data_IF_071536319692
#
_entry.id   IF_071536319692
#
_cell.length_a   1.000
_cell.length_b   1.000
_cell.length_c   1.000
_cell.angle_alpha   90.00
_cell.angle_beta   90.00
_cell.angle_gamma   90.00
#
_symmetry.space_group_name_H-M   'P 1'
#
loop_
_entity.id
_entity.type
_entity.pdbx_description
1 polymer ?
#
# COMPACT_ATOMS: atom_id res chain seq x y z
N UNK A 1 -14.68 -3.13 16.52
CA UNK A 1 -15.65 -4.25 17.28
C UNK A 1 -16.66 -4.49 16.30
N UNK A 2 -17.56 -3.36 15.49
CA UNK A 2 -18.48 -4.07 14.57
C UNK A 2 -17.89 -4.93 13.42
N UNK A 3 -16.79 -4.62 12.64
CA UNK A 3 -16.26 -5.03 11.10
C UNK A 3 -15.83 -6.62 11.84
N UNK A 4 -15.28 -6.79 13.29
CA UNK A 4 -15.04 -8.39 13.40
C UNK A 4 -16.57 -8.94 13.99
N UNK A 5 -17.46 -8.58 14.55
CA UNK A 5 -18.65 -9.02 14.41
C UNK A 5 -19.39 -9.51 13.00
N UNK A 6 -19.37 -9.09 12.09
CA UNK A 6 -19.55 -9.39 11.13
C UNK A 6 -18.41 -10.15 10.17
N UNK A 7 -17.34 -10.87 10.73
CA UNK A 7 -16.55 -11.74 10.20
C UNK A 7 -15.09 -11.16 9.37
N UNK A 8 -15.34 -9.42 9.43
CA UNK A 8 -13.80 -9.30 9.14
C UNK A 8 -12.84 -9.46 10.00
N UNK A 9 -11.82 -10.28 9.34
CA UNK A 9 -10.67 -10.86 10.17
C UNK A 9 -9.42 -10.32 10.34
N UNK A 10 -9.17 -8.87 9.48
CA UNK A 10 -8.47 -7.97 10.04
C UNK A 10 -9.15 -6.70 9.08
N UNK A 11 -8.24 -4.95 9.36
CA UNK A 11 -9.01 -3.91 9.32
C UNK A 11 -7.62 -3.34 8.75
N UNK A 12 -7.59 -2.55 7.89
CA UNK A 12 -6.14 -1.81 7.31
C UNK A 12 -6.74 -0.54 7.81
N UNK A 13 -6.20 0.29 8.09
CA UNK A 13 -6.74 1.65 8.99
C UNK A 13 -5.55 2.59 8.17
N UNK A 14 -6.40 2.96 6.56
CA UNK A 14 -5.32 3.94 5.91
C UNK A 14 -5.84 5.40 6.40
N UNK A 15 -5.01 5.93 6.98
CA UNK A 15 -4.86 7.42 7.38
C UNK A 15 -3.87 7.72 7.13
N UNK A 16 -2.69 7.42 6.04
CA UNK A 16 -1.30 8.28 5.65
C UNK A 16 -1.13 9.13 6.94
N UNK A 17 -1.01 8.73 8.07
CA UNK A 17 -0.48 9.71 9.27
C UNK A 17 0.62 10.58 8.55
N UNK A 18 1.11 11.73 8.69
CA UNK A 18 2.22 12.69 8.27
C UNK A 18 1.37 13.96 9.17
N UNK A 19 2.17 14.00 10.57
CA UNK A 19 2.50 14.81 11.42
C UNK A 19 3.80 15.22 12.23
N UNK A 20 3.97 16.11 13.51
CA UNK A 20 4.58 15.74 14.43
C UNK A 20 4.82 14.41 15.13
N UNK A 21 5.95 14.13 15.30
CA UNK A 21 6.15 12.50 15.92
C UNK A 21 5.43 12.52 16.76
N UNK A 22 4.92 13.34 17.81
CA UNK A 22 4.21 13.48 19.45
C UNK A 22 3.08 13.42 18.87
N UNK A 23 2.22 13.85 18.11
CA UNK A 23 0.73 13.96 17.24
C UNK A 23 0.97 12.13 17.22
N UNK A 24 1.47 11.64 15.70
CA UNK A 24 1.69 10.19 15.59
C UNK A 24 1.82 9.39 16.23
N UNK A 25 2.69 9.56 17.41
CA UNK A 25 2.64 8.39 18.57
C UNK A 25 1.58 8.60 19.27
N UNK A 26 0.41 9.66 19.71
CA UNK A 26 -0.36 9.00 20.57
C UNK A 26 -1.50 8.93 19.31
N UNK A 27 -1.69 8.83 18.25
CA UNK A 27 -2.71 8.19 17.00
C UNK A 27 -2.44 7.23 16.80
N UNK A 28 -1.57 6.47 16.45
CA UNK A 28 -0.66 5.11 16.55
C UNK A 28 -1.28 4.56 17.81
N UNK A 29 -0.67 4.56 18.95
CA UNK A 29 -1.01 4.38 20.07
C UNK A 29 -2.60 3.80 20.00
N UNK A 30 -3.31 4.66 20.24
CA UNK A 30 -4.70 4.56 20.33
C UNK A 30 -5.11 3.90 18.75
N UNK A 31 -4.99 3.87 17.77
CA UNK A 31 -5.09 3.10 16.57
C UNK A 31 -5.22 1.33 17.04
N UNK A 32 -3.67 1.43 17.43
CA UNK A 32 -3.36 -0.23 18.12
C UNK A 32 -4.40 -0.62 18.62
N UNK A 33 -5.01 0.24 20.19
CA UNK A 33 -5.60 -0.43 20.75
C UNK A 33 -7.40 -0.92 20.46
N UNK A 34 -7.56 -0.30 18.96
CA UNK A 34 -8.40 -0.54 18.60
C UNK A 34 -9.05 -1.98 17.65
N UNK A 35 -7.67 -2.62 17.82
CA UNK A 35 -7.45 -4.09 17.65
C UNK A 35 -7.54 -4.22 15.89
N UNK A 36 -6.71 -3.74 15.22
CA UNK A 36 -6.31 -3.72 14.12
C UNK A 36 -5.39 -4.40 13.02
N UNK A 37 -5.41 -4.56 12.27
CA UNK A 37 -4.26 -5.45 11.33
C UNK A 37 -3.49 -4.67 10.70
N UNK A 38 -3.42 -3.59 10.41
CA UNK A 38 -2.75 -2.57 9.96
C UNK A 38 -3.09 -1.34 9.44
N UNK A 39 -2.06 -0.32 10.04
CA UNK A 39 -1.94 1.08 9.90
C UNK A 39 -0.96 1.43 8.98
N UNK A 40 -1.19 3.12 8.45
CA UNK A 40 -0.06 3.53 7.94
C UNK A 40 0.26 4.80 8.27
N UNK A 41 1.38 5.32 7.78
CA UNK A 41 1.83 7.01 7.61
C UNK A 41 2.72 6.96 6.81
N UNK A 42 2.75 8.37 6.47
CA UNK A 42 3.36 8.75 5.20
C UNK A 42 5.04 8.68 5.14
N UNK A 43 5.94 8.08 4.29
CA UNK A 43 7.15 7.80 4.42
C UNK A 43 8.08 9.69 3.88
N UNK A 44 7.48 10.74 3.91
CA UNK A 44 7.30 12.16 3.21
C UNK A 44 7.78 12.58 4.58
N UNK A 45 7.17 12.23 5.79
CA UNK A 45 7.28 12.43 7.18
C UNK A 45 8.58 12.39 7.91
N UNK A 46 9.66 11.39 7.54
CA UNK A 46 10.82 11.04 7.78
C UNK A 46 10.98 10.36 8.46
N UNK A 47 12.18 9.79 8.27
CA UNK A 47 12.53 8.41 9.61
C UNK A 47 12.54 8.46 11.24
N UNK A 48 12.40 9.55 11.34
CA UNK A 48 12.17 10.10 13.01
C UNK A 48 10.70 9.96 13.05
N UNK A 49 9.51 10.23 12.42
CA UNK A 49 8.46 10.19 12.35
C UNK A 49 7.98 8.55 12.68
N UNK A 50 8.46 7.99 11.28
CA UNK A 50 8.05 6.28 10.94
C UNK A 50 8.66 5.86 12.42
N UNK A 51 9.93 5.87 12.66
CA UNK A 51 10.36 5.14 13.69
C UNK A 51 9.43 5.15 15.03
N UNK A 52 9.16 6.45 15.32
CA UNK A 52 8.42 7.04 16.58
C UNK A 52 6.82 6.24 16.19
N UNK A 53 6.09 6.35 15.19
CA UNK A 53 5.01 5.39 14.51
C UNK A 53 5.32 3.90 15.42
N UNK A 54 6.06 3.10 15.01
CA UNK A 54 6.74 1.97 15.00
C UNK A 54 6.89 1.89 16.50
N UNK A 55 7.41 2.06 17.11
CA UNK A 55 7.75 2.35 18.07
C UNK A 55 6.31 2.17 19.28
N UNK A 56 5.63 2.86 19.34
CA UNK A 56 4.42 3.08 19.67
C UNK A 56 3.15 2.41 19.33
N UNK A 57 3.27 1.61 18.07
CA UNK A 57 2.65 0.54 17.83
C UNK A 57 2.97 -0.79 18.75
N UNK A 58 4.24 -0.53 18.62
CA UNK A 58 5.01 -1.89 19.64
C UNK A 58 4.55 -1.69 20.95
N UNK A 59 4.60 -0.61 21.61
CA UNK A 59 4.70 -0.84 23.16
C UNK A 59 3.03 -0.52 23.43
N UNK A 60 1.92 -0.43 22.74
CA UNK A 60 1.02 -0.26 22.69
C UNK A 60 -0.08 -1.68 22.98
N UNK A 61 0.50 -2.21 21.79
CA UNK A 61 0.13 -4.34 21.48
C UNK A 61 0.68 -4.35 22.95
N UNK A 62 2.30 -4.22 23.35
CA UNK A 62 2.63 -4.69 24.58
C UNK A 62 1.95 -4.71 25.94
N UNK A 63 1.68 -3.01 25.94
CA UNK A 63 0.49 -2.73 27.15
C UNK A 63 -1.30 -3.52 26.87
N UNK A 64 -1.48 -3.70 25.95
CA UNK A 64 -2.57 -4.64 25.79
C UNK A 64 -2.30 -5.89 26.60
N UNK A 65 -1.07 -6.90 26.80
CA UNK A 65 -1.09 -7.96 26.80
C UNK A 65 -1.38 -8.87 25.64
N UNK A 66 -0.77 -8.38 24.96
CA UNK A 66 -0.93 -8.56 23.34
C UNK A 66 -2.14 -9.26 23.10
N UNK A 67 -3.47 -8.75 23.91
CA UNK A 67 -4.53 -9.50 23.81
C UNK A 67 -5.41 -8.84 22.10
N UNK A 68 -4.48 -8.31 21.16
CA UNK A 68 -5.20 -7.35 20.36
C UNK A 68 -4.30 -8.10 18.99
N UNK A 69 -4.68 -8.16 18.08
CA UNK A 69 -3.40 -8.38 16.71
C UNK A 69 -2.46 -7.17 16.42
N UNK A 70 -1.39 -7.89 16.92
CA UNK A 70 0.58 -6.52 16.68
C UNK A 70 -0.41 -5.63 14.82
N UNK A 71 -0.59 -4.92 15.04
CA UNK A 71 -0.53 -4.18 13.47
C UNK A 71 0.51 -4.43 12.25
N UNK A 72 0.37 -4.31 11.47
CA UNK A 72 1.34 -3.88 10.51
C UNK A 72 1.39 -2.65 10.83
N UNK A 73 2.48 -2.07 10.47
CA UNK A 73 2.77 -0.48 10.26
C UNK A 73 3.68 -0.06 8.92
N UNK A 74 3.00 0.25 8.32
CA UNK A 74 3.63 0.70 6.92
C UNK A 74 3.91 2.19 6.51
N UNK A 75 4.41 2.05 5.21
CA UNK A 75 4.56 3.64 5.22
C UNK A 75 4.08 4.12 3.64
N UNK A 76 3.32 4.95 3.25
CA UNK A 76 3.06 5.62 2.25
C UNK A 76 3.97 5.90 1.37
N UNK A 77 4.67 5.81 0.24
CA UNK A 77 5.19 6.04 -0.69
C UNK A 77 5.14 7.47 -1.06
N UNK A 78 4.81 7.65 -2.52
CA UNK A 78 3.99 8.18 -3.31
C UNK A 78 2.75 8.09 -3.77
N UNK A 79 1.76 8.55 -3.72
CA UNK A 79 0.29 8.31 -4.38
C UNK A 79 0.33 8.27 -5.92
N UNK A 80 -0.26 7.64 -5.81
CA UNK A 80 -1.05 7.23 -7.13
C UNK A 80 -1.30 7.56 -8.02
N UNK A 81 -2.34 8.33 -7.25
CA UNK A 81 -2.46 10.02 -8.53
C UNK A 81 -1.59 10.95 -8.68
N UNK A 82 -0.29 10.92 -8.06
CA UNK A 82 0.96 12.07 -8.34
C UNK A 82 1.90 11.00 -9.32
N UNK A 83 2.76 12.40 -9.91
CA UNK A 83 3.62 11.92 -11.03
C UNK A 83 5.01 12.89 -11.01
N UNK A 84 5.85 13.00 -11.60
CA UNK A 84 6.95 13.72 -11.32
C UNK A 84 6.72 15.10 -11.36
N UNK A 85 5.70 15.61 -12.23
CA UNK A 85 5.69 16.97 -12.38
C UNK A 85 4.61 17.19 -11.41
N UNK A 86 4.01 16.70 -10.84
CA UNK A 86 3.29 16.92 -9.81
C UNK A 86 3.63 17.35 -8.13
N UNK A 87 5.07 16.52 -8.04
CA UNK A 87 6.11 16.85 -6.98
C UNK A 87 7.04 17.63 -7.42
N UNK A 88 7.20 18.06 -8.46
CA UNK A 88 8.20 19.02 -9.02
C UNK A 88 7.39 20.28 -8.81
N UNK A 89 5.90 21.17 -8.78
CA UNK A 89 5.40 21.80 -8.66
C UNK A 89 5.47 22.40 -7.39
N UNK A 90 5.55 21.15 -5.98
CA UNK A 90 5.85 21.29 -4.49
C UNK A 90 6.94 21.26 -4.19
N UNK A 91 8.07 21.06 -5.18
CA UNK A 91 9.45 21.30 -4.79
C UNK A 91 9.71 19.84 -3.89
N UNK A 92 9.07 18.59 -4.25
CA UNK A 92 9.95 17.53 -3.47
C UNK A 92 11.21 16.93 -4.09
N UNK A 93 10.61 17.10 -5.77
CA UNK A 93 11.73 16.87 -6.65
C UNK A 93 12.16 17.71 -7.27
N UNK A 94 13.65 17.83 -7.90
CA UNK A 94 13.97 19.46 -8.86
C UNK A 94 12.72 19.33 -10.33
N UNK A 95 12.95 20.73 -10.49
CA UNK A 95 12.17 21.06 -11.70
C UNK A 95 12.75 20.09 -13.11
N UNK A 96 12.27 19.70 -13.41
CA UNK A 96 13.07 18.58 -14.86
C UNK A 96 13.40 19.83 -16.21
N UNK A 97 14.14 20.54 -16.91
CA UNK A 97 13.99 21.26 -17.66
C UNK A 97 14.44 20.87 -19.02
N UNK A 98 14.44 19.40 -19.61
CA UNK A 98 15.18 18.49 -20.29
C UNK A 98 13.71 18.25 -20.98
N UNK A 99 13.55 18.29 -22.33
CA UNK A 99 12.41 18.26 -23.30
C UNK A 99 12.66 17.21 -24.37
N UNK A 100 13.78 16.66 -24.45
CA UNK A 100 14.07 15.44 -24.98
C UNK A 100 12.89 14.10 -24.94
N UNK A 101 13.29 13.69 -26.33
CA UNK A 101 12.46 12.18 -26.71
C UNK A 101 12.12 11.24 -25.72
N UNK A 102 13.68 11.32 -24.58
CA UNK A 102 13.61 10.27 -23.58
C UNK A 102 13.37 11.01 -22.40
N UNK A 103 12.39 12.42 -21.99
CA UNK A 103 12.25 13.28 -21.18
C UNK A 103 11.60 12.05 -20.31
N UNK A 104 10.62 11.51 -20.49
CA UNK A 104 9.38 10.46 -19.99
C UNK A 104 9.89 9.84 -19.02
N UNK A 105 10.85 8.86 -19.75
CA UNK A 105 11.96 7.72 -19.11
C UNK A 105 12.73 8.03 -18.00
N UNK A 106 13.23 9.28 -17.96
CA UNK A 106 13.99 10.07 -17.51
C UNK A 106 13.26 10.35 -16.18
N UNK A 107 12.26 11.05 -15.87
CA UNK A 107 11.11 10.96 -14.94
C UNK A 107 10.56 9.60 -14.41
N UNK A 108 10.45 8.91 -14.97
CA UNK A 108 9.97 7.61 -14.67
C UNK A 108 10.84 7.38 -13.94
N UNK A 109 12.60 7.12 -14.13
CA UNK A 109 13.00 6.34 -13.78
C UNK A 109 13.52 7.37 -12.28
N UNK A 110 13.38 8.91 -12.24
CA UNK A 110 13.94 9.83 -11.12
C UNK A 110 12.62 8.74 -10.20
N UNK A 111 11.31 9.01 -10.07
CA UNK A 111 10.26 8.43 -9.38
C UNK A 111 10.47 7.42 -9.08
N UNK A 112 10.71 6.08 -9.36
CA UNK A 112 11.77 4.44 -8.89
C UNK A 112 12.15 4.82 -7.96
N UNK A 113 13.54 5.72 -8.28
CA UNK A 113 14.48 5.85 -7.54
C UNK A 113 14.22 6.95 -6.09
N UNK A 114 13.27 7.68 -6.08
CA UNK A 114 12.62 8.68 -5.22
C UNK A 114 12.06 7.53 -4.34
N UNK A 115 10.64 6.65 -5.08
CA UNK A 115 10.06 5.63 -4.54
C UNK A 115 10.80 4.52 -3.30
N UNK A 116 12.18 4.05 -4.08
CA UNK A 116 13.01 2.98 -3.42
C UNK A 116 13.68 3.85 -2.52
N UNK A 117 13.80 4.68 -2.55
CA UNK A 117 14.54 5.74 -1.47
C UNK A 117 14.04 5.87 -0.14
N UNK A 118 12.71 6.10 -0.01
CA UNK A 118 11.36 6.55 0.27
C UNK A 118 11.47 4.84 1.17
N UNK A 119 11.10 3.76 0.59
CA UNK A 119 10.76 1.82 1.36
C UNK A 119 12.30 2.07 1.72
N UNK A 120 13.44 2.53 1.35
CA UNK A 120 14.65 2.06 2.24
C UNK A 120 14.38 2.71 3.49
N UNK A 121 13.87 4.00 3.37
CA UNK A 121 13.76 4.92 4.74
C UNK A 121 12.62 4.38 6.09
N UNK A 122 11.83 4.03 5.47
CA UNK A 122 10.80 3.01 5.88
C UNK A 122 11.18 1.96 6.83
N UNK A 123 11.87 0.66 6.20
CA UNK A 123 13.08 0.17 6.54
C UNK A 123 13.83 0.77 7.62
N UNK A 124 14.87 1.64 6.93
CA UNK A 124 15.56 2.14 8.22
C UNK A 124 14.85 2.34 9.44
N UNK A 125 13.75 2.70 9.18
CA UNK A 125 13.02 3.04 10.36
C UNK A 125 11.97 1.84 11.24
N UNK A 126 12.26 0.98 10.69
CA UNK A 126 11.73 -0.31 11.52
C UNK A 126 10.36 -0.90 11.14
N UNK A 127 9.93 0.10 9.97
CA UNK A 127 8.66 -0.42 9.52
C UNK A 127 8.57 -1.94 9.18
N UNK A 128 7.33 -2.16 8.62
CA UNK A 128 6.95 -3.85 8.36
C UNK A 128 6.49 -3.56 7.00
N UNK A 129 6.83 -2.78 5.97
CA UNK A 129 5.92 -2.18 5.09
C UNK A 129 6.33 -0.86 4.16
N UNK A 130 5.35 -1.18 2.99
CA UNK A 130 5.05 0.51 2.40
C UNK A 130 3.93 0.12 1.28
N UNK A 131 3.26 1.02 0.90
CA UNK A 131 2.42 1.47 0.07
C UNK A 131 2.96 1.60 -1.21
N UNK A 132 3.19 1.61 -2.43
CA UNK A 132 3.90 1.63 -3.39
C UNK A 132 2.76 0.96 -4.51
N UNK A 133 2.50 2.02 -6.22
CA UNK A 133 2.37 0.89 -7.53
C UNK A 133 2.45 -0.01 -8.19
N UNK A 134 2.56 -0.89 -8.70
CA UNK A 134 3.06 -2.43 -9.12
C UNK A 134 4.39 -1.59 -9.56
N UNK A 135 4.04 -0.69 -10.91
CA UNK A 135 5.60 -0.50 -11.20
C UNK A 135 6.81 -0.22 -10.23
N UNK A 136 6.99 -0.57 -9.42
CA UNK A 136 7.94 0.06 -8.13
C UNK A 136 7.99 -1.36 -7.26
N UNK A 137 7.08 -1.93 -7.67
CA UNK A 137 6.89 -3.29 -6.50
C UNK A 137 7.74 -3.88 -6.62
N UNK A 138 8.53 -4.36 -7.53
CA UNK A 138 9.36 -5.38 -7.93
C UNK A 138 10.92 -4.57 -7.82
N UNK A 139 10.95 -3.30 -8.03
CA UNK A 139 12.28 -2.37 -7.29
C UNK A 139 12.58 -2.37 -5.85
N UNK A 140 11.33 -1.93 -5.24
CA UNK A 140 11.33 -2.51 -3.69
C UNK A 140 11.40 -3.74 -2.87
N UNK A 141 11.28 -4.80 -3.76
CA UNK A 141 11.25 -6.06 -3.36
C UNK A 141 12.81 -6.78 -3.26
N UNK A 142 13.64 -6.20 -4.54
CA UNK A 142 14.78 -6.46 -4.78
C UNK A 142 15.41 -5.71 -3.70
N UNK A 143 15.37 -4.43 -3.27
CA UNK A 143 16.02 -3.27 -2.53
C UNK A 143 15.74 -3.26 -0.85
N UNK A 144 14.68 -3.92 -0.64
CA UNK A 144 14.45 -4.16 0.79
C UNK A 144 14.06 -5.72 1.58
N UNK A 145 13.91 -6.38 0.29
CA UNK A 145 13.91 -8.25 0.64
C UNK A 145 12.88 -8.53 0.47
N UNK A 146 12.79 -10.02 0.58
CA UNK A 146 11.51 -10.26 0.62
C UNK A 146 10.28 -10.83 1.62
N UNK A 147 11.03 -10.17 3.30
CA UNK A 147 9.64 -9.84 4.39
C UNK A 147 9.58 -8.58 4.44
N UNK A 148 9.17 -7.74 3.67
CA UNK A 148 9.18 -6.12 3.65
C UNK A 148 8.20 -6.14 3.00
N UNK A 149 6.81 -5.97 3.35
CA UNK A 149 5.50 -6.13 2.75
C UNK A 149 5.29 -4.73 1.58
N UNK A 150 4.23 -4.84 0.67
CA UNK A 150 4.39 -4.32 -0.27
C UNK A 150 2.92 -4.13 -0.66
N UNK A 151 2.06 -3.21 0.05
CA UNK A 151 1.06 -3.27 -0.35
C UNK A 151 0.32 -2.03 -1.53
N UNK A 152 -0.21 -2.69 -2.39
CA UNK A 152 -0.67 -2.02 -3.87
C UNK A 152 -1.67 -1.32 -4.16
N UNK A 153 -1.93 -0.18 -4.05
CA UNK A 153 -3.11 0.29 -4.81
C UNK A 153 -3.15 0.71 -5.88
N UNK A 154 -4.36 1.24 -6.43
CA UNK A 154 -4.50 1.08 -8.08
C UNK A 154 -4.82 0.55 -8.92
N UNK A 155 -5.19 -1.13 -8.47
CA UNK A 155 -5.57 -2.58 -8.70
C UNK A 155 -7.09 -1.91 -10.00
N UNK A 156 -6.96 -2.52 -11.02
CA UNK A 156 -8.27 -2.45 -11.82
C UNK A 156 -7.76 -3.86 -12.65
N UNK A 157 -9.15 -4.84 -12.37
CA UNK A 157 -9.22 -5.39 -13.89
C UNK A 157 -9.31 -5.43 -15.47
N UNK A 158 -8.74 -6.07 -16.11
CA UNK A 158 -8.99 -6.19 -17.31
C UNK A 158 -10.11 -5.55 -17.72
N UNK A 159 -10.19 -4.31 -18.68
CA UNK A 159 -11.51 -3.73 -18.81
C UNK A 159 -12.14 -2.96 -17.99
N UNK A 160 -11.28 -2.17 -17.02
CA UNK A 160 -12.42 -1.48 -16.01
C UNK A 160 -11.63 -0.31 -16.24
N UNK A 161 -12.94 0.46 -15.93
CA UNK A 161 -12.93 2.33 -16.08
C UNK A 161 -11.35 2.99 -15.22
N UNK A 162 -10.63 3.61 -15.85
CA UNK A 162 -9.27 4.38 -15.24
C UNK A 162 -9.05 5.66 -15.19
N UNK A 163 -10.22 6.37 -15.07
CA UNK A 163 -10.06 7.77 -14.77
C UNK A 163 -9.44 8.51 -14.26
N UNK A 164 -9.63 7.82 -12.83
CA UNK A 164 -9.21 8.76 -11.65
C UNK A 164 -7.48 8.48 -10.86
N UNK A 165 -6.58 7.49 -11.46
CA UNK A 165 -5.50 7.46 -11.29
C UNK A 165 -4.44 7.29 -12.14
N UNK A 166 -3.00 7.53 -12.22
CA UNK A 166 -2.49 8.03 -13.55
C UNK A 166 -1.13 6.72 -13.38
N UNK A 167 -1.54 5.96 -12.35
CA UNK A 167 -0.71 4.28 -12.21
C UNK A 167 -1.60 3.52 -11.76
N UNK A 168 -2.17 2.81 -12.86
CA UNK A 168 -2.92 1.75 -12.69
C UNK A 168 -2.33 0.46 -13.07
N UNK A 169 -2.88 -1.00 -12.76
CA UNK A 169 -2.44 -1.98 -13.05
C UNK A 169 -3.15 -3.48 -12.94
N UNK A 170 -2.70 -4.44 -13.34
CA UNK A 170 -4.07 -5.34 -13.37
C UNK A 170 -4.00 -6.42 -11.74
N UNK A 171 -4.67 -7.06 -11.22
CA UNK A 171 -4.13 -7.79 -10.48
C UNK A 171 -3.04 -9.07 -10.39
N UNK A 172 -3.17 -9.63 -11.82
CA UNK A 172 -2.12 -10.04 -12.64
C UNK A 172 -0.83 -10.00 -12.19
N UNK A 173 -0.61 -8.49 -12.68
CA UNK A 173 0.87 -7.97 -12.62
C UNK A 173 1.01 -7.60 -11.44
N UNK A 174 0.32 -7.08 -10.15
CA UNK A 174 0.53 -7.18 -9.24
C UNK A 174 1.19 -7.95 -8.53
N UNK A 175 0.53 -9.26 -8.74
CA UNK A 175 1.41 -10.42 -8.11
C UNK A 175 2.76 -11.05 -8.62
N UNK A 176 2.78 -10.88 -9.92
CA UNK A 176 4.08 -11.15 -11.05
C UNK A 176 4.97 -10.03 -10.68
N UNK A 177 5.19 -8.42 -9.87
CA UNK A 177 5.88 -7.68 -9.49
C UNK A 177 6.22 -8.13 -8.04
N UNK A 178 5.48 -8.81 -7.25
CA UNK A 178 5.54 -9.50 -6.08
C UNK A 178 4.84 -8.92 -5.01
N UNK A 179 3.86 -7.98 -5.16
CA UNK A 179 3.25 -7.37 -4.44
C UNK A 179 2.50 -8.42 -3.45
N UNK A 180 2.50 -7.85 -2.19
CA UNK A 180 1.78 -8.64 -0.54
C UNK A 180 0.14 -9.02 -0.74
N UNK A 181 -0.17 -7.55 -0.92
CA UNK A 181 -1.36 -6.98 -0.41
C UNK A 181 -1.83 -6.19 -1.85
N UNK A 182 -3.03 -6.27 -2.47
CA UNK A 182 -4.19 -5.23 -3.22
C UNK A 182 -5.08 -4.20 -2.73
N UNK A 183 -4.85 -3.50 -3.02
CA UNK A 183 -6.06 -2.53 -2.37
C UNK A 183 -7.07 -2.65 -3.50
N UNK A 184 -8.22 -2.77 -3.93
CA UNK A 184 -9.13 -3.18 -4.40
C UNK A 184 -10.86 -2.06 -4.17
N UNK A 185 -10.70 -0.89 -4.81
CA UNK A 185 -12.25 -0.29 -4.59
C UNK A 185 -12.78 0.11 -5.47
N UNK A 186 -13.04 0.87 -5.95
CA UNK A 186 -13.74 1.16 -7.16
C UNK A 186 -14.42 0.05 -8.17
N UNK A 187 -13.31 -1.15 -8.39
CA UNK A 187 -13.96 -2.30 -9.27
C UNK A 187 -14.48 -3.05 -8.68
N UNK A 188 -14.76 -2.68 -7.06
CA UNK A 188 -15.97 -3.38 -6.15
C UNK A 188 -17.16 -2.72 -6.20
N UNK A 189 -17.28 -1.79 -5.27
CA UNK A 189 -18.28 -0.59 -4.64
C UNK A 189 -18.82 -0.35 -6.19
N UNK A 190 -18.59 -0.19 -7.04
CA UNK A 190 -18.83 0.84 -8.04
C UNK A 190 -20.39 -0.37 -8.93
N UNK A 191 -19.93 -1.80 -8.71
CA UNK A 191 -20.22 -2.93 -9.57
C UNK A 191 -21.57 -3.12 -9.44
N UNK A 192 -22.45 -3.48 -9.98
CA UNK A 192 -24.06 -3.64 -10.01
C UNK A 192 -24.07 -5.07 -9.28
N UNK A 193 -22.68 -6.03 -8.81
CA UNK A 193 -22.81 -7.18 -8.18
C UNK A 193 -21.08 -7.27 -7.65
N UNK A 194 -21.34 -6.64 -6.46
CA UNK A 194 -20.20 -6.49 -5.73
C UNK A 194 -19.45 -7.99 -5.45
N UNK A 195 -20.38 -8.74 -5.03
CA UNK A 195 -19.56 -10.10 -4.56
C UNK A 195 -19.10 -10.54 -6.07
N UNK A 196 -19.66 -10.40 -6.90
CA UNK A 196 -19.25 -11.52 -8.44
C UNK A 196 -18.12 -10.54 -8.99
N UNK A 197 -18.15 -8.96 -8.57
CA UNK A 197 -16.83 -8.63 -8.82
C UNK A 197 -15.73 -8.40 -8.17
N UNK A 198 -15.93 -8.93 -6.69
CA UNK A 198 -14.66 -9.49 -5.72
C UNK A 198 -14.37 -11.04 -6.04
N UNK A 199 -15.28 -11.45 -6.65
CA UNK A 199 -14.36 -13.10 -7.15
C UNK A 199 -13.79 -12.99 -8.09
N UNK A 200 -14.12 -12.45 -9.50
CA UNK A 200 -13.49 -12.16 -10.56
C UNK A 200 -12.19 -11.96 -10.10
N UNK A 201 -12.00 -10.67 -9.07
CA UNK A 201 -10.85 -10.62 -8.80
C UNK A 201 -10.18 -11.39 -8.25
N UNK A 202 -10.26 -12.16 -6.98
CA UNK A 202 -9.97 -13.36 -6.46
C UNK A 202 -9.51 -14.23 -7.46
N UNK A 203 -10.19 -14.73 -8.74
CA UNK A 203 -9.92 -15.59 -9.45
C UNK A 203 -8.66 -15.08 -10.10
N UNK A 204 -8.62 -14.17 -11.06
CA UNK A 204 -7.39 -13.48 -11.52
C UNK A 204 -6.08 -13.68 -10.63
N UNK A 205 -6.26 -13.18 -9.43
CA UNK A 205 -5.12 -13.19 -8.33
C UNK A 205 -4.65 -14.96 -8.00
N UNK A 206 -5.69 -15.94 -8.31
CA UNK A 206 -5.52 -17.07 -7.72
C UNK A 206 -4.70 -17.87 -8.98
N UNK A 207 -5.36 -17.49 -10.69
CA UNK A 207 -5.03 -17.79 -11.74
C UNK A 207 -3.17 -17.27 -11.87
N UNK A 208 -2.79 -15.82 -11.46
CA UNK A 208 -1.70 -15.42 -11.56
C UNK A 208 -0.73 -15.94 -10.46
N UNK A 209 -0.56 -16.72 -9.54
CA UNK A 209 -0.59 -17.50 -8.52
C UNK A 209 0.04 -18.46 -9.02
N UNK A 210 -0.95 -19.73 -9.98
CA UNK A 210 -0.61 -20.45 -10.91
C UNK A 210 -1.45 -21.56 -9.82
N UNK A 211 -2.52 -21.40 -8.99
CA UNK A 211 -3.51 -22.30 -7.85
C UNK A 211 -4.71 -22.07 -8.46
N UNK A 212 -5.09 -23.06 -8.74
CA UNK A 212 -6.52 -23.50 -9.27
C UNK A 212 -7.53 -23.60 -7.89
N UNK A 213 -8.06 -21.91 -8.04
CA UNK A 213 -9.14 -21.85 -7.30
C UNK A 213 -10.30 -22.68 -7.29
N UNK A 214 -10.27 -23.63 -6.49
CA UNK A 214 -11.59 -24.60 -6.51
C UNK A 214 -12.71 -24.18 -6.28
N UNK A 215 -13.46 -23.47 -6.83
CA UNK A 215 -14.96 -23.04 -6.22
C UNK A 215 -15.27 -23.38 -7.69
N UNK A 216 -15.52 -25.33 -7.34
CA UNK A 216 -16.72 -25.71 -7.85
C UNK A 216 -17.91 -25.28 -7.31
N UNK A 217 -19.02 -24.62 -8.33
CA UNK A 217 -20.16 -24.12 -8.35
C UNK A 217 -21.17 -25.57 -7.77
N UNK A 218 -21.26 -26.06 -6.30
CA UNK A 218 -22.22 -26.47 -6.13
C UNK A 218 -23.63 -26.31 -6.82
N UNK A 219 -23.90 -27.23 -7.73
CA UNK A 219 -25.40 -27.08 -8.22
C UNK A 219 -26.39 -26.88 -7.27
N UNK A 220 -27.56 -25.97 -7.62
CA UNK A 220 -28.83 -25.75 -6.27
C UNK A 220 -29.49 -27.30 -6.13
#
# INVERSE_FOLDING_TARGET
>A
EAMHKIGVRSVFVDLKLHNTPDVVEKTVARVTRMNVGMMNVHALGGVKMMRVAKAAATQAWEEAGRNVQRPLVIAVTILTSQDYDDLAEIGVVPLFEHNGPDAMEIKKHKMETLVVSLARAAQKAGLDGVVASVHEALLIRNACGPKFWIVTPGIRPAGADTTDQKRLDTPANAIKAESDELVVGSPIYKDTDTAEAAERIVREIAEALGTHCGCEKTPA
#
